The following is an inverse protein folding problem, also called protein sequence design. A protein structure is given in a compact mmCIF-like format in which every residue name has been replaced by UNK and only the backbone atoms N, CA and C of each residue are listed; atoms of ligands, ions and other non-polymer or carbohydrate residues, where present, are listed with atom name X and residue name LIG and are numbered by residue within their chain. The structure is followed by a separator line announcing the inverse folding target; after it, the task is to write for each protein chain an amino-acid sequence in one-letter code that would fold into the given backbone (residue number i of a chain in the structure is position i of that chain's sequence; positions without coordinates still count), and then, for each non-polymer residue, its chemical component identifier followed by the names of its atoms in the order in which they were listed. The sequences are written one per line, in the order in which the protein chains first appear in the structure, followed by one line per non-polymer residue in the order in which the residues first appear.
data_IF_447290006635
#
_entry.id   IF_447290006635
#
_cell.length_a   1.000
_cell.length_b   1.000
_cell.length_c   1.000
_cell.angle_alpha   90.00
_cell.angle_beta   90.00
_cell.angle_gamma   90.00
#
_symmetry.space_group_name_H-M   'P 1'
#
loop_
_entity.id
_entity.type
_entity.pdbx_description
1 polymer ?
#
# COMPACT_ATOMS: atom_id res chain seq x y z
N UNK A 1 -18.47 -42.89 49.42
CA UNK A 1 -18.72 -41.88 48.98
C UNK A 1 -17.50 -41.14 48.20
N UNK A 2 -16.71 -41.00 46.97
CA UNK A 2 -15.33 -40.61 46.48
C UNK A 2 -15.51 -39.57 45.77
N UNK A 3 -15.58 -38.18 45.98
CA UNK A 3 -15.70 -37.27 45.63
C UNK A 3 -14.50 -36.91 44.13
N UNK A 4 -14.31 -37.43 43.12
CA UNK A 4 -13.23 -37.02 42.08
C UNK A 4 -13.16 -35.80 41.92
N UNK A 5 -11.93 -34.58 42.31
CA UNK A 5 -11.82 -33.63 41.93
C UNK A 5 -11.22 -33.56 40.59
N UNK A 6 -11.90 -33.66 39.13
CA UNK A 6 -10.95 -33.03 37.88
C UNK A 6 -10.51 -31.79 37.53
N UNK A 7 -9.49 -31.46 37.91
CA UNK A 7 -8.44 -30.27 37.40
C UNK A 7 -9.13 -30.00 36.17
N UNK A 8 -9.78 -28.96 35.96
CA UNK A 8 -10.04 -28.21 34.66
C UNK A 8 -8.55 -27.53 33.55
N UNK A 9 -7.78 -28.17 33.23
CA UNK A 9 -6.34 -27.48 32.78
C UNK A 9 -7.04 -26.89 31.48
N UNK A 10 -7.80 -25.73 31.81
CA UNK A 10 -7.62 -24.67 30.63
C UNK A 10 -6.17 -23.94 29.61
N UNK A 11 -5.82 -24.75 28.86
CA UNK A 11 -5.03 -24.17 28.08
C UNK A 11 -5.44 -22.81 27.49
N UNK A 12 -4.44 -22.02 27.60
CA UNK A 12 -4.31 -21.02 27.32
C UNK A 12 -3.57 -20.70 26.29
N UNK A 13 -4.22 -20.88 24.84
CA UNK A 13 -3.41 -20.84 23.54
C UNK A 13 -3.12 -18.88 23.62
N UNK A 14 -2.07 -19.08 24.11
CA UNK A 14 -0.91 -17.74 23.63
C UNK A 14 -0.92 -17.78 21.81
N UNK A 15 -1.71 -17.36 21.16
CA UNK A 15 -1.34 -17.19 19.78
C UNK A 15 0.15 -16.11 19.73
N UNK A 16 1.23 -16.73 19.52
CA UNK A 16 2.42 -16.27 19.02
C UNK A 16 1.83 -15.32 17.91
N UNK A 17 1.93 -14.25 17.40
CA UNK A 17 2.34 -13.52 16.59
C UNK A 17 3.62 -13.33 15.96
N UNK A 18 3.70 -14.94 15.49
CA UNK A 18 4.92 -14.75 14.47
C UNK A 18 5.07 -13.32 13.81
N UNK A 19 5.71 -12.76 13.92
CA UNK A 19 5.95 -11.48 12.83
C UNK A 19 6.70 -12.09 11.32
N UNK A 20 5.91 -12.75 10.26
CA UNK A 20 6.24 -13.46 9.47
C UNK A 20 7.42 -12.65 8.86
N UNK A 21 8.63 -13.16 8.46
CA UNK A 21 9.78 -11.87 8.18
C UNK A 21 9.77 -11.91 6.56
N UNK A 22 10.05 -10.83 6.29
CA UNK A 22 9.98 -10.59 4.22
C UNK A 22 11.12 -11.41 3.98
N UNK A 23 10.79 -12.45 3.21
CA UNK A 23 11.35 -12.85 2.61
C UNK A 23 12.04 -12.41 1.39
N UNK A 24 13.20 -12.40 1.24
CA UNK A 24 14.56 -11.63 0.89
C UNK A 24 14.32 -11.91 -1.02
N UNK A 25 13.57 -12.75 -1.75
CA UNK A 25 13.35 -13.31 -2.54
C UNK A 25 11.90 -12.29 -3.39
N UNK A 26 11.22 -11.57 -2.58
CA UNK A 26 10.20 -11.03 -3.05
C UNK A 26 10.54 -9.54 -3.36
N UNK A 27 10.52 -8.84 -3.84
CA UNK A 27 11.44 -7.70 -4.89
C UNK A 27 10.33 -6.39 -4.17
N UNK A 28 9.07 -6.68 -3.23
CA UNK A 28 8.69 -5.78 -2.86
C UNK A 28 7.60 -6.66 -1.53
N UNK A 29 8.42 -6.58 -0.59
CA UNK A 29 8.13 -6.59 0.65
C UNK A 29 8.23 -5.52 2.08
N UNK A 30 6.94 -5.13 2.51
CA UNK A 30 7.29 -3.73 3.49
C UNK A 30 6.48 -4.75 4.55
N UNK A 31 7.32 -3.95 6.24
CA UNK A 31 7.00 -4.12 7.07
C UNK A 31 6.19 -3.11 7.72
N UNK A 32 4.63 -3.32 8.24
CA UNK A 32 3.82 -2.17 8.72
C UNK A 32 3.54 -3.06 10.13
N UNK A 33 2.63 -1.74 10.81
CA UNK A 33 2.40 -2.54 12.01
C UNK A 33 1.31 -3.29 12.39
N UNK A 34 0.75 -3.29 10.97
CA UNK A 34 -0.38 -4.52 10.74
C UNK A 34 0.21 -5.72 9.76
N UNK A 35 1.31 -5.77 9.98
CA UNK A 35 2.11 -7.21 9.39
C UNK A 35 2.63 -6.69 7.87
N UNK A 36 3.19 -7.62 7.31
CA UNK A 36 3.74 -7.70 6.06
C UNK A 36 2.97 -7.12 4.91
N UNK A 37 3.29 -5.96 4.07
CA UNK A 37 2.51 -5.64 2.74
C UNK A 37 3.77 -6.63 1.79
N UNK A 38 2.64 -7.34 1.45
CA UNK A 38 3.11 -7.95 0.03
C UNK A 38 2.46 -7.71 -1.62
N UNK A 39 3.10 -7.88 -1.81
CA UNK A 39 2.81 -7.90 -3.92
C UNK A 39 2.71 -9.33 -4.38
N UNK A 40 1.81 -9.71 -4.91
CA UNK A 40 1.39 -10.45 -6.23
C UNK A 40 1.21 -9.87 -7.72
N UNK A 41 2.12 -10.24 -8.32
CA UNK A 41 2.45 -9.97 -9.48
C UNK A 41 1.54 -10.46 -10.80
N UNK A 42 1.52 -10.03 -11.92
CA UNK A 42 0.02 -10.21 -12.79
C UNK A 42 0.70 -11.61 -13.41
N UNK A 43 1.97 -11.96 -13.45
CA UNK A 43 2.62 -13.42 -13.82
C UNK A 43 2.10 -14.40 -12.66
N UNK A 44 2.00 -13.53 -11.71
CA UNK A 44 2.22 -14.91 -10.08
C UNK A 44 0.68 -15.24 -10.42
N UNK A 45 -0.65 -14.35 -10.23
CA UNK A 45 -1.77 -14.13 -10.07
C UNK A 45 -2.22 -15.37 -11.34
N UNK A 46 -1.84 -15.21 -12.67
CA UNK A 46 -2.71 -15.93 -13.62
C UNK A 46 -4.17 -15.48 -13.75
N UNK A 47 -4.61 -14.49 -13.24
CA UNK A 47 -5.95 -13.72 -13.50
C UNK A 47 -6.17 -12.59 -14.12
N UNK A 48 -5.02 -12.02 -14.76
CA UNK A 48 -4.99 -10.52 -15.31
C UNK A 48 -4.71 -9.76 -14.25
N UNK A 49 -4.70 -9.75 -12.97
CA UNK A 49 -4.48 -8.32 -12.19
C UNK A 49 -3.41 -9.02 -11.44
N UNK A 50 -2.65 -8.09 -10.80
CA UNK A 50 -1.77 -7.60 -9.55
C UNK A 50 -2.25 -7.51 -8.35
N UNK A 51 -1.74 -7.84 -7.57
CA UNK A 51 -2.52 -7.55 -5.53
C UNK A 51 -1.46 -7.18 -4.85
N UNK A 52 -1.92 -6.26 -4.25
CA UNK A 52 -1.28 -5.87 -2.87
C UNK A 52 -2.21 -6.73 -1.74
N UNK A 53 -1.23 -7.63 -0.84
CA UNK A 53 -1.77 -8.51 -0.25
C UNK A 53 -1.57 -7.78 1.57
N UNK A 54 -1.46 -7.63 2.64
CA UNK A 54 -1.76 -7.44 3.70
C UNK A 54 -1.88 -8.94 4.68
N UNK A 55 -0.98 -9.47 5.61
CA UNK A 55 -0.31 -10.53 5.97
C UNK A 55 -1.53 -11.78 5.15
N UNK A 56 -0.98 -11.54 3.89
CA UNK A 56 -1.70 -12.38 2.54
C UNK A 56 -3.37 -11.97 2.49
N UNK A 57 -3.99 -11.18 2.99
CA UNK A 57 -5.27 -10.60 2.89
C UNK A 57 -5.11 -9.81 1.44
N UNK A 58 -5.89 -9.84 0.91
CA UNK A 58 -6.02 -9.22 -0.69
C UNK A 58 -6.32 -7.56 -0.01
N UNK A 59 -5.54 -6.33 -0.77
CA UNK A 59 -6.67 -5.16 0.15
C UNK A 59 -6.61 -4.43 -1.23
N UNK A 60 -5.78 -4.88 -2.18
CA UNK A 60 -5.62 -3.76 -3.32
C UNK A 60 -5.99 -4.75 -4.45
N UNK A 61 -6.27 -4.34 -5.75
CA UNK A 61 -5.71 -5.30 -7.07
C UNK A 61 -6.39 -4.03 -7.77
N UNK A 62 -5.33 -4.07 -9.28
CA UNK A 62 -5.07 -3.77 -10.02
C UNK A 62 -5.05 -4.33 -11.23
N UNK A 63 -5.65 -4.12 -13.06
CA UNK A 63 -5.44 -4.73 -13.99
C UNK A 63 -3.85 -3.92 -14.63
N UNK A 64 -2.72 -4.75 -14.00
CA UNK A 64 -1.64 -4.40 -14.39
C UNK A 64 -0.83 -5.50 -14.51
N UNK A 65 0.72 -5.01 -14.42
CA UNK A 65 1.46 -6.20 -15.06
C UNK A 65 2.15 -6.23 -13.67
N UNK A 66 2.58 -4.81 -12.97
CA UNK A 66 3.29 -4.95 -11.48
C UNK A 66 2.65 -3.42 -11.09
N UNK A 67 2.95 -3.32 -9.78
CA UNK A 67 2.45 -1.78 -8.89
C UNK A 67 4.03 -1.51 -8.68
N UNK A 68 4.24 -0.36 -8.61
CA UNK A 68 5.52 0.31 -8.56
C UNK A 68 5.06 0.98 -7.00
N UNK A 69 6.51 0.96 -5.62
CA UNK A 69 6.06 1.51 -4.72
C UNK A 69 7.22 2.73 -4.60
N UNK A 70 6.76 3.68 -4.15
CA UNK A 70 7.71 5.06 -4.11
C UNK A 70 8.61 4.68 -3.13
N UNK A 71 10.00 5.50 -3.47
CA UNK A 71 11.18 5.30 -2.48
C UNK A 71 11.07 6.09 -1.28
N UNK A 72 10.45 7.15 -1.54
CA UNK A 72 10.02 7.92 -0.57
C UNK A 72 9.16 7.72 0.70
N UNK A 73 8.95 7.12 1.06
CA UNK A 73 7.81 6.73 2.00
C UNK A 73 8.18 6.62 3.21
N UNK A 74 7.36 6.85 4.13
CA UNK A 74 7.15 7.41 5.87
C UNK A 74 6.98 6.10 7.11
N UNK A 75 8.13 6.04 8.12
CA UNK A 75 8.06 4.93 8.27
C UNK A 75 8.84 5.14 10.42
N UNK A 76 9.37 4.20 11.03
CA UNK A 76 10.12 4.37 12.24
C UNK A 76 10.43 3.17 11.98
N UNK A 77 11.93 3.13 13.33
CA UNK A 77 12.27 2.06 12.77
C UNK A 77 12.38 1.22 14.20
N UNK A 78 12.04 -0.23 15.03
CA UNK A 78 11.90 -0.71 15.52
C UNK A 78 12.18 -1.93 15.82
N UNK A 79 13.52 -2.66 16.71
CA UNK A 79 14.41 -3.73 16.74
C UNK A 79 14.99 -3.85 15.70
N UNK A 80 15.33 -2.81 14.62
CA UNK A 80 16.62 -3.32 13.60
C UNK A 80 16.03 -3.32 12.49
N UNK A 81 14.44 -3.00 12.66
CA UNK A 81 13.34 -2.87 11.14
C UNK A 81 12.28 -1.93 10.83
N UNK A 82 12.60 -1.67 9.82
CA UNK A 82 11.76 -0.43 9.47
C UNK A 82 10.77 -0.57 8.62
N UNK A 83 9.55 0.32 9.71
CA UNK A 83 7.87 -0.23 9.41
C UNK A 83 7.23 1.07 8.94
N UNK A 84 6.95 0.43 7.14
CA UNK A 84 6.40 1.58 6.74
C UNK A 84 4.92 2.43 7.04
N UNK A 85 4.51 2.91 7.76
CA UNK A 85 3.11 3.69 7.67
C UNK A 85 2.54 4.87 6.74
N UNK A 86 3.43 4.90 6.08
CA UNK A 86 2.38 5.65 4.56
C UNK A 86 3.56 5.39 3.43
N UNK A 87 3.03 5.53 2.34
CA UNK A 87 3.98 5.38 1.41
C UNK A 87 2.57 4.97 -0.08
N UNK A 88 3.06 5.31 -1.14
CA UNK A 88 2.12 5.11 -2.45
C UNK A 88 2.69 4.25 -3.63
N UNK A 89 1.76 3.83 -3.68
CA UNK A 89 1.93 3.17 -5.04
C UNK A 89 1.42 3.67 -6.37
N UNK A 90 2.09 2.72 -7.73
CA UNK A 90 2.40 3.21 -9.00
C UNK A 90 1.91 2.27 -9.86
N UNK A 91 0.75 2.40 -10.61
CA UNK A 91 1.06 1.34 -11.80
C UNK A 91 0.45 2.71 -12.74
N UNK A 92 0.92 1.99 -14.30
CA UNK A 92 0.49 2.16 -15.53
C UNK A 92 -0.89 0.97 -15.83
N UNK A 93 -2.27 1.66 -16.70
CA UNK A 93 -3.24 1.28 -17.12
C UNK A 93 -2.89 0.26 -18.24
N UNK A 94 -3.09 -0.25 -18.54
CA UNK A 94 -2.80 -2.01 -19.60
C UNK A 94 -3.76 -1.07 -20.83
N UNK A 95 -4.61 0.05 -20.77
CA UNK A 95 -4.88 0.78 -21.63
C UNK A 95 -5.33 2.12 -21.71
N UNK A 96 -5.26 2.50 -23.01
CA UNK A 96 -4.85 4.05 -23.04
C UNK A 96 -5.95 5.11 -22.34
N UNK A 97 -5.22 6.30 -22.13
CA UNK A 97 -6.16 7.31 -21.76
C UNK A 97 -6.96 8.06 -22.63
N UNK A 98 -8.25 6.90 -22.69
CA UNK A 98 -9.32 7.73 -24.17
C UNK A 98 -9.72 8.77 -24.13
N UNK A 99 -9.89 9.28 -22.42
CA UNK A 99 -10.57 10.58 -22.12
C UNK A 99 -10.34 11.58 -21.92
N UNK A 100 -8.62 12.10 -22.28
CA UNK A 100 -7.75 13.10 -22.32
C UNK A 100 -7.33 13.37 -23.93
N UNK A 101 -8.09 13.58 -24.76
CA UNK A 101 -7.42 14.22 -25.79
C UNK A 101 -6.57 14.69 -25.81
N UNK A 102 -5.67 15.23 -25.05
CA UNK A 102 -4.43 16.15 -24.85
C UNK A 102 -3.44 15.23 -24.77
N UNK A 103 -3.40 14.08 -24.22
CA UNK A 103 -2.00 12.56 -23.93
C UNK A 103 -2.45 11.20 -24.59
N UNK A 104 -1.85 11.02 -25.84
CA UNK A 104 -1.60 10.03 -26.41
C UNK A 104 -1.11 8.51 -25.86
N UNK A 105 -0.91 8.86 -24.57
CA UNK A 105 -0.46 7.92 -23.67
C UNK A 105 -1.06 6.86 -23.13
N UNK A 106 -0.29 6.14 -21.86
CA UNK A 106 -0.51 5.05 -20.91
C UNK A 106 -1.29 6.12 -19.27
N UNK A 107 -2.01 5.58 -18.80
CA UNK A 107 -2.49 6.79 -17.61
C UNK A 107 -1.60 5.84 -16.57
N UNK A 108 -0.89 6.95 -15.68
CA UNK A 108 -0.29 6.29 -14.45
C UNK A 108 -1.09 6.37 -13.16
N UNK A 109 -1.69 5.29 -12.31
CA UNK A 109 -2.21 5.55 -11.20
C UNK A 109 -1.84 5.59 -10.47
N UNK A 110 -1.89 6.70 -9.24
CA UNK A 110 -1.41 7.03 -8.01
C UNK A 110 -2.11 6.34 -6.80
N UNK A 111 -1.45 5.55 -6.10
CA UNK A 111 -2.47 5.27 -4.80
C UNK A 111 -2.06 5.58 -3.43
N UNK A 112 -2.58 6.68 -2.12
CA UNK A 112 -1.81 6.29 -0.69
C UNK A 112 -2.05 5.12 -0.28
N UNK A 113 -1.09 4.56 0.23
CA UNK A 113 -1.68 3.13 1.46
C UNK A 113 -1.20 4.26 2.88
N UNK A 114 -2.24 4.21 3.90
CA UNK A 114 -1.66 4.85 5.28
C UNK A 114 -2.02 3.72 6.34
N UNK A 115 -0.91 3.05 7.19
CA UNK A 115 -0.96 1.90 7.88
C UNK A 115 -0.56 3.11 9.14
N UNK A 116 -0.37 4.24 9.08
CA UNK A 116 -0.69 5.01 10.59
C UNK A 116 -1.38 5.13 12.09
N UNK A 117 -2.90 5.17 11.41
CA UNK A 117 -4.02 5.13 12.25
C UNK A 117 -4.42 3.66 12.24
N UNK A 118 -5.15 3.48 13.58
CA UNK A 118 -6.37 2.43 13.61
C UNK A 118 -6.57 0.99 13.08
N UNK A 119 -6.41 1.00 11.86
CA UNK A 119 -7.04 0.56 10.73
C UNK A 119 -6.08 0.98 8.91
N UNK A 120 -5.57 0.07 8.62
CA UNK A 120 -5.15 0.34 7.32
C UNK A 120 -6.14 1.09 6.12
N UNK A 121 -5.83 2.19 5.50
CA UNK A 121 -6.43 3.19 4.82
C UNK A 121 -5.63 3.01 3.21
N UNK A 122 -6.54 2.76 2.05
CA UNK A 122 -6.51 3.28 0.89
C UNK A 122 -6.92 4.23 0.14
N UNK A 123 -6.35 4.98 -0.43
CA UNK A 123 -6.89 6.00 -1.05
C UNK A 123 -7.86 5.79 -2.49
N UNK A 124 -8.45 6.62 -2.73
CA UNK A 124 -8.71 6.34 -4.22
C UNK A 124 -7.56 7.14 -4.75
N UNK A 125 -7.88 6.47 -6.57
CA UNK A 125 -6.81 6.57 -7.22
C UNK A 125 -6.76 8.24 -8.26
N UNK A 126 -5.44 8.66 -8.07
CA UNK A 126 -5.07 10.04 -9.32
C UNK A 126 -4.07 9.77 -9.81
N UNK A 127 -4.21 10.78 -10.61
CA UNK A 127 -3.45 10.49 -12.10
C UNK A 127 -3.34 12.31 -12.46
N UNK A 128 -1.81 11.89 -12.36
CA UNK A 128 -1.11 13.56 -12.92
C UNK A 128 -1.98 14.28 -14.02
N UNK A 129 -1.43 15.11 -14.38
CA UNK A 129 -2.56 16.51 -14.99
C UNK A 129 -1.71 15.45 -16.70
N UNK A 130 -0.39 15.61 -16.65
CA UNK A 130 -0.24 14.80 -18.05
C UNK A 130 -0.25 13.40 -17.98
N UNK A 131 -0.79 12.56 -17.12
CA UNK A 131 -1.73 10.94 -17.50
C UNK A 131 -0.56 10.18 -17.26
N UNK A 132 1.03 10.44 -17.10
CA UNK A 132 1.84 9.35 -16.93
C UNK A 132 3.13 10.21 -16.25
N UNK A 133 3.05 11.29 -15.74
CA UNK A 133 4.13 12.15 -14.98
C UNK A 133 4.52 11.01 -13.87
N UNK A 134 5.94 11.42 -13.22
CA UNK A 134 6.82 11.24 -12.15
C UNK A 134 6.57 11.46 -11.11
N UNK A 135 6.20 10.86 -9.65
CA UNK A 135 6.02 11.75 -8.59
C UNK A 135 7.60 12.40 -8.16
N UNK A 136 7.53 14.06 -8.46
CA UNK A 136 8.57 14.45 -7.88
C UNK A 136 9.25 14.67 -6.59
N UNK A 137 8.42 14.73 -5.73
CA UNK A 137 8.17 14.54 -4.26
C UNK A 137 7.37 14.55 -3.36
N UNK A 138 7.31 14.07 -2.36
CA UNK A 138 6.28 14.05 -1.21
C UNK A 138 6.61 14.63 -0.08
N UNK A 139 5.57 15.42 0.21
CA UNK A 139 5.71 16.22 2.15
C UNK A 139 5.21 15.18 2.65
N UNK A 140 5.49 14.62 3.46
CA UNK A 140 4.74 13.53 4.59
C UNK A 140 4.34 14.14 5.86
N UNK A 141 3.34 14.59 6.20
CA UNK A 141 2.81 15.27 7.62
C UNK A 141 2.21 13.90 8.13
N UNK A 142 1.73 14.07 9.86
CA UNK A 142 1.38 13.33 10.38
C UNK A 142 -0.26 12.64 10.03
N UNK A 143 -0.94 13.75 9.53
CA UNK A 143 -2.57 12.86 9.06
C UNK A 143 -2.46 13.72 7.57
N UNK A 144 -1.56 14.18 6.86
CA UNK A 144 -2.15 14.53 5.55
C UNK A 144 -0.83 14.50 4.53
N UNK A 145 -0.92 14.64 3.42
CA UNK A 145 0.52 14.43 2.24
C UNK A 145 0.52 15.81 1.76
N UNK A 146 1.47 16.37 1.39
CA UNK A 146 1.35 17.39 -0.40
C UNK A 146 1.89 16.04 -1.30
N UNK A 147 1.82 15.73 -2.48
CA UNK A 147 2.46 14.92 -3.43
C UNK A 147 2.64 15.66 -4.93
N UNK A 148 3.62 15.61 -5.08
CA UNK A 148 4.45 16.45 -6.31
C UNK A 148 4.52 16.40 -7.26
N UNK A 149 3.94 16.26 -8.62
CA UNK A 149 4.65 15.67 -9.91
C UNK A 149 5.20 16.31 -10.69
N UNK A 150 6.25 15.50 -11.40
CA UNK A 150 7.26 16.46 -12.18
C UNK A 150 6.58 17.18 -13.62
N UNK A 151 5.36 17.14 -13.74
CA UNK A 151 4.49 17.33 -14.71
C UNK A 151 3.95 18.92 -13.78
N UNK A 152 4.14 19.54 -12.76
CA UNK A 152 3.78 20.09 -11.94
C UNK A 152 2.40 19.97 -10.89
N UNK A 153 1.95 19.30 -11.34
CA UNK A 153 0.61 18.83 -10.81
C UNK A 153 0.66 18.86 -9.02
N UNK A 154 -0.28 18.90 -8.52
CA UNK A 154 -0.21 18.64 -7.05
C UNK A 154 -1.96 18.68 -6.59
N UNK A 155 -1.43 17.44 -5.47
CA UNK A 155 -2.45 16.85 -4.88
C UNK A 155 -1.92 17.01 -3.26
N UNK A 156 -3.07 16.59 -2.70
CA UNK A 156 -3.02 16.59 -1.00
C UNK A 156 -3.76 15.52 -0.94
N UNK A 157 -3.33 14.68 -0.46
CA UNK A 157 -3.67 13.59 0.87
C UNK A 157 -4.60 13.69 2.29
N UNK A 158 -5.33 13.56 2.71
CA UNK A 158 -6.26 13.96 3.72
C UNK A 158 -7.16 13.14 4.18
N UNK A 159 -7.31 12.26 5.27
CA UNK A 159 -9.10 11.72 5.64
C UNK A 159 -8.51 10.83 5.02
N UNK A 160 -7.69 9.73 4.34
CA UNK A 160 -7.89 8.31 3.31
C UNK A 160 -8.28 9.07 1.61
N UNK A 161 -8.46 10.42 1.08
CA UNK A 161 -8.61 10.98 0.28
C UNK A 161 -7.72 11.43 -0.76
N UNK A 162 -7.11 11.91 -1.52
CA UNK A 162 -6.08 12.54 -2.25
C UNK A 162 -7.34 13.60 -2.91
N UNK A 163 -7.07 14.15 -3.07
CA UNK A 163 -7.99 15.57 -3.91
C UNK A 163 -6.55 16.75 -4.88
N UNK A 164 -6.66 16.44 -6.06
CA UNK A 164 -6.24 17.64 -6.87
C UNK A 164 -6.41 19.18 -6.49
N UNK A 165 -4.96 19.96 -5.50
CA UNK A 165 -4.45 21.46 -5.57
C UNK A 165 -4.85 22.38 -6.95
N UNK A 166 -5.99 22.87 -6.90
CA UNK A 166 -6.27 23.55 -7.92
C UNK A 166 -5.48 24.65 -7.17
N UNK A 167 -5.45 25.74 -7.50
CA UNK A 167 -4.69 27.07 -7.97
C UNK A 167 -5.75 28.07 -8.27
#
# INVERSE_FOLDING_TARGET
MTKYFAPILSLLIFSSTSIADCNSNLSYCYHTKFGILDQITRSTSGDGYSYLTLNGANIYKAKTYYISFMDDDMGFFKNNKYFTTKTIITYTLNERCLDRIEYQGFCSISVVLDFSGDKPVISNGFIPDSGNSVIDWVSWGKANAIIVFEDESKFKYMNGRVERVVK
#
